data_IF_726856569078
#
_entry.id   IF_726856569078
#
_cell.length_a   1.000
_cell.length_b   1.000
_cell.length_c   1.000
_cell.angle_alpha   90.00
_cell.angle_beta   90.00
_cell.angle_gamma   90.00
#
_symmetry.space_group_name_H-M   'P 1'
#
loop_
_entity.id
_entity.type
_entity.pdbx_description
1 polymer ?
2 non-polymer ?
3 non-polymer ?
4 water ?
#
# COMPACT_ATOMS: atom_id res chain seq x y z
C UNK A 1 -19.78 -29.34 17.40
N UNK A 2 -20.19 -28.63 16.36
CA UNK A 2 -19.30 -27.59 15.73
C UNK A 2 -19.88 -26.21 16.05
N UNK A 3 -19.05 -25.18 16.13
CA UNK A 3 -19.53 -23.81 16.32
C UNK A 3 -18.79 -22.84 15.40
N UNK A 4 -19.43 -21.72 15.15
CA UNK A 4 -18.83 -20.63 14.34
C UNK A 4 -17.90 -19.84 15.20
N UNK A 5 -16.59 -19.91 14.91
CA UNK A 5 -15.63 -19.18 15.68
C UNK A 5 -15.42 -17.78 15.12
N UNK A 6 -15.55 -17.64 13.80
CA UNK A 6 -15.38 -16.31 13.15
C UNK A 6 -16.11 -16.36 11.81
N UNK A 7 -16.55 -15.21 11.39
CA UNK A 7 -17.32 -15.12 10.17
C UNK A 7 -17.25 -13.68 9.68
N UNK A 8 -17.04 -13.52 8.40
CA UNK A 8 -17.18 -12.26 7.78
C UNK A 8 -17.63 -12.41 6.36
N UNK A 9 -18.35 -11.40 5.84
CA UNK A 9 -18.88 -11.53 4.47
C UNK A 9 -19.13 -10.13 3.92
N UNK A 10 -19.14 -10.05 2.61
CA UNK A 10 -19.43 -8.78 1.94
C UNK A 10 -19.11 -8.76 0.46
N UNK A 11 -18.60 -7.65 -0.06
CA UNK A 11 -18.48 -7.47 -1.56
C UNK A 11 -17.09 -7.08 -1.86
N UNK A 12 -16.47 -7.79 -2.78
CA UNK A 12 -15.08 -7.54 -3.16
C UNK A 12 -15.07 -6.99 -4.57
N UNK A 13 -13.98 -6.36 -4.94
CA UNK A 13 -13.79 -5.95 -6.33
C UNK A 13 -14.84 -5.03 -6.89
N UNK A 14 -15.23 -4.02 -6.09
CA UNK A 14 -16.17 -3.04 -6.50
C UNK A 14 -15.40 -1.84 -7.08
N UNK A 15 -15.50 -1.72 -8.37
CA UNK A 15 -14.84 -0.67 -9.10
C UNK A 15 -15.68 0.62 -9.07
N UNK A 16 -15.07 1.73 -8.69
CA UNK A 16 -15.79 3.00 -8.55
C UNK A 16 -14.95 4.11 -9.18
N UNK A 17 -15.59 4.86 -10.05
CA UNK A 17 -15.03 6.09 -10.56
C UNK A 17 -15.94 7.21 -10.09
N UNK A 18 -15.32 8.30 -9.74
CA UNK A 18 -16.00 9.57 -9.45
C UNK A 18 -15.25 10.77 -10.09
N UNK A 19 -16.02 11.66 -10.72
CA UNK A 19 -15.48 12.90 -11.28
C UNK A 19 -15.95 14.14 -10.47
N UNK A 20 -15.07 15.08 -10.26
CA UNK A 20 -15.42 16.34 -9.67
C UNK A 20 -15.27 17.38 -10.79
N UNK A 21 -16.23 18.28 -10.91
CA UNK A 21 -16.21 19.35 -11.92
C UNK A 21 -16.21 20.74 -11.30
N UNK A 22 -15.10 21.47 -11.42
CA UNK A 22 -15.10 22.88 -11.07
C UNK A 22 -15.85 23.66 -12.18
N UNK A 23 -17.04 24.15 -11.84
CA UNK A 23 -17.87 24.89 -12.81
C UNK A 23 -17.23 26.23 -13.21
N UNK A 24 -16.45 26.83 -12.31
CA UNK A 24 -15.83 28.15 -12.56
C UNK A 24 -14.64 28.10 -13.53
N UNK A 25 -13.71 27.19 -13.26
CA UNK A 25 -12.49 27.04 -14.06
C UNK A 25 -12.62 26.00 -15.24
N UNK A 26 -13.65 25.16 -15.23
CA UNK A 26 -13.76 24.07 -16.21
C UNK A 26 -12.91 22.82 -15.90
N UNK A 27 -12.05 22.89 -14.89
CA UNK A 27 -11.10 21.82 -14.60
C UNK A 27 -11.86 20.63 -13.94
N UNK A 28 -11.69 19.43 -14.51
CA UNK A 28 -12.19 18.17 -13.94
C UNK A 28 -11.10 17.32 -13.30
N UNK A 29 -11.47 16.57 -12.25
CA UNK A 29 -10.54 15.72 -11.49
C UNK A 29 -11.24 14.38 -11.30
N UNK A 30 -10.54 13.30 -11.68
CA UNK A 30 -11.09 11.98 -11.57
C UNK A 30 -10.42 11.15 -10.44
N UNK A 31 -11.19 10.25 -9.89
CA UNK A 31 -10.74 9.33 -8.83
C UNK A 31 -11.24 7.97 -9.24
N UNK A 32 -10.38 6.95 -9.21
CA UNK A 32 -10.87 5.62 -9.50
C UNK A 32 -10.28 4.71 -8.43
N UNK A 33 -11.11 3.78 -7.92
CA UNK A 33 -10.74 2.89 -6.76
C UNK A 33 -11.31 1.57 -7.02
N UNK A 34 -10.82 0.60 -6.28
CA UNK A 34 -11.48 -0.66 -6.10
C UNK A 34 -11.69 -0.90 -4.63
N UNK A 35 -12.89 -1.28 -4.26
CA UNK A 35 -13.29 -1.25 -2.87
C UNK A 35 -13.75 -2.59 -2.48
N UNK A 36 -13.37 -3.01 -1.28
CA UNK A 36 -13.88 -4.24 -0.63
C UNK A 36 -14.48 -3.95 0.74
N UNK A 37 -15.66 -4.46 1.02
CA UNK A 37 -16.30 -4.28 2.34
C UNK A 37 -16.72 -5.65 2.85
N UNK A 38 -16.20 -5.97 4.02
CA UNK A 38 -16.58 -7.14 4.75
C UNK A 38 -17.17 -6.72 6.08
N UNK A 39 -18.27 -7.36 6.44
CA UNK A 39 -18.97 -7.06 7.70
C UNK A 39 -18.89 -8.26 8.65
N UNK A 40 -18.91 -7.97 9.95
CA UNK A 40 -19.09 -8.97 11.03
C UNK A 40 -20.16 -8.51 12.01
N UNK A 41 -20.79 -9.48 12.63
CA UNK A 41 -21.67 -9.15 13.78
C UNK A 41 -22.44 -10.37 14.19
N UNK A 42 -23.71 -10.14 14.53
CA UNK A 42 -24.55 -11.22 14.97
C UNK A 42 -25.20 -11.94 13.79
N UNK A 43 -24.36 -12.67 13.06
CA UNK A 43 -24.81 -13.30 11.76
C UNK A 43 -24.65 -14.82 11.68
N UNK A 44 -24.28 -15.43 12.81
CA UNK A 44 -23.97 -16.86 12.90
C UNK A 44 -25.11 -17.69 12.36
N UNK A 45 -26.34 -17.22 12.61
CA UNK A 45 -27.53 -18.05 12.26
C UNK A 45 -27.77 -18.24 10.77
N UNK A 46 -27.24 -17.31 9.96
CA UNK A 46 -27.24 -17.49 8.49
C UNK A 46 -26.44 -18.70 8.06
N UNK A 47 -25.35 -18.99 8.76
CA UNK A 47 -24.54 -20.19 8.54
C UNK A 47 -25.17 -21.47 9.13
N UNK A 48 -25.65 -21.36 10.35
CA UNK A 48 -26.02 -22.59 11.14
C UNK A 48 -27.45 -23.02 10.95
N UNK A 49 -28.39 -22.08 10.71
CA UNK A 49 -29.82 -22.33 10.67
C UNK A 49 -30.50 -21.85 9.36
N UNK A 50 -29.68 -21.50 8.37
CA UNK A 50 -30.23 -20.92 7.17
C UNK A 50 -31.15 -19.73 7.42
N UNK A 51 -30.75 -18.82 8.32
CA UNK A 51 -31.57 -17.70 8.65
C UNK A 51 -31.02 -16.50 7.88
N UNK A 52 -31.62 -16.21 6.73
CA UNK A 52 -31.12 -15.09 5.91
C UNK A 52 -31.52 -13.70 6.41
N UNK A 53 -32.37 -13.68 7.47
CA UNK A 53 -32.97 -12.43 7.94
C UNK A 53 -31.92 -11.46 8.48
N UNK A 54 -30.83 -12.04 8.98
CA UNK A 54 -29.68 -11.34 9.46
C UNK A 54 -28.74 -10.80 8.35
N UNK A 55 -28.92 -11.21 7.09
CA UNK A 55 -27.94 -10.83 6.03
C UNK A 55 -28.31 -9.53 5.32
N UNK A 56 -27.45 -8.53 5.39
CA UNK A 56 -27.50 -7.34 4.52
C UNK A 56 -26.87 -7.88 3.23
N UNK A 57 -27.64 -7.99 2.14
CA UNK A 57 -27.19 -8.69 0.97
C UNK A 57 -25.94 -8.04 0.41
N UNK A 58 -25.01 -8.85 -0.14
CA UNK A 58 -23.77 -8.28 -0.65
C UNK A 58 -24.13 -7.31 -1.82
N UNK A 59 -25.13 -7.65 -2.64
CA UNK A 59 -25.66 -6.70 -3.60
C UNK A 59 -26.01 -5.37 -2.99
N UNK A 60 -26.65 -5.35 -1.81
CA UNK A 60 -26.93 -4.07 -1.11
C UNK A 60 -25.70 -3.33 -0.64
N UNK A 61 -24.67 -4.09 -0.23
CA UNK A 61 -23.41 -3.49 0.18
C UNK A 61 -22.83 -2.69 -1.04
N UNK A 62 -22.83 -3.32 -2.21
CA UNK A 62 -22.36 -2.66 -3.47
C UNK A 62 -23.18 -1.39 -3.73
N UNK A 63 -24.52 -1.43 -3.67
CA UNK A 63 -25.36 -0.20 -3.78
C UNK A 63 -24.89 0.92 -2.80
N UNK A 64 -24.58 0.53 -1.57
CA UNK A 64 -24.22 1.51 -0.54
C UNK A 64 -22.95 2.20 -0.89
N UNK A 65 -22.01 1.42 -1.44
CA UNK A 65 -20.72 1.95 -1.79
C UNK A 65 -20.94 3.13 -2.83
N UNK A 66 -21.69 2.89 -3.87
CA UNK A 66 -22.00 3.93 -4.85
C UNK A 66 -22.71 5.13 -4.27
N UNK A 67 -23.70 4.83 -3.45
CA UNK A 67 -24.50 5.92 -2.82
C UNK A 67 -23.58 6.78 -1.94
N UNK A 68 -22.72 6.15 -1.14
CA UNK A 68 -21.82 6.85 -0.24
C UNK A 68 -20.84 7.72 -1.01
N UNK A 69 -20.30 7.20 -2.10
CA UNK A 69 -19.41 7.97 -2.97
C UNK A 69 -20.14 9.10 -3.65
N UNK A 70 -21.44 8.93 -3.90
CA UNK A 70 -22.21 10.03 -4.51
C UNK A 70 -22.38 11.19 -3.49
N UNK A 71 -22.57 10.87 -2.23
CA UNK A 71 -22.93 11.83 -1.20
C UNK A 71 -21.78 12.40 -0.39
N UNK A 72 -20.56 11.91 -0.57
CA UNK A 72 -19.45 12.22 0.25
C UNK A 72 -18.16 12.33 -0.58
N UNK A 73 -17.18 13.04 -0.06
CA UNK A 73 -15.87 12.97 -0.69
C UNK A 73 -15.31 11.55 -0.72
N UNK A 74 -14.57 11.26 -1.79
CA UNK A 74 -13.86 10.06 -1.92
C UNK A 74 -12.36 10.23 -1.61
N UNK A 75 -11.95 11.40 -1.20
CA UNK A 75 -10.55 11.63 -0.97
C UNK A 75 -10.47 12.40 0.33
N UNK A 76 -9.49 12.14 1.17
CA UNK A 76 -8.48 11.10 1.02
C UNK A 76 -9.20 9.80 1.34
N UNK A 77 -8.65 8.67 0.89
CA UNK A 77 -9.31 7.38 1.08
C UNK A 77 -9.45 6.92 2.49
N UNK A 78 -8.57 7.40 3.37
CA UNK A 78 -8.72 7.18 4.81
C UNK A 78 -10.07 7.74 5.35
N UNK A 79 -10.52 8.85 4.82
CA UNK A 79 -11.78 9.53 5.27
C UNK A 79 -12.96 8.78 4.62
N UNK A 80 -12.88 8.59 3.32
CA UNK A 80 -13.95 7.79 2.63
C UNK A 80 -14.16 6.41 3.31
N UNK A 81 -13.08 5.68 3.55
CA UNK A 81 -13.15 4.34 4.21
C UNK A 81 -13.82 4.34 5.57
N UNK A 82 -13.50 5.36 6.37
CA UNK A 82 -14.07 5.58 7.68
C UNK A 82 -15.58 5.89 7.62
N UNK A 83 -15.97 6.77 6.71
CA UNK A 83 -17.37 7.09 6.49
C UNK A 83 -18.14 5.86 6.06
N UNK A 84 -17.58 5.11 5.10
CA UNK A 84 -18.25 3.87 4.64
C UNK A 84 -18.39 2.78 5.73
N UNK A 85 -17.35 2.56 6.52
CA UNK A 85 -17.40 1.55 7.60
C UNK A 85 -18.32 1.95 8.73
N UNK A 86 -18.23 3.22 9.11
CA UNK A 86 -19.14 3.77 10.13
C UNK A 86 -20.59 3.60 9.77
N UNK A 87 -20.96 3.96 8.53
CA UNK A 87 -22.33 3.75 8.03
C UNK A 87 -22.86 2.38 8.39
N UNK A 88 -22.08 1.34 8.22
CA UNK A 88 -22.69 -0.04 8.38
C UNK A 88 -22.93 -0.40 9.86
N UNK A 89 -22.00 -0.01 10.73
CA UNK A 89 -22.13 -0.29 12.18
C UNK A 89 -23.23 0.58 12.82
N UNK A 90 -23.41 1.79 12.32
CA UNK A 90 -24.50 2.68 12.77
C UNK A 90 -25.86 2.32 12.25
N UNK A 91 -25.95 1.90 10.99
CA UNK A 91 -27.23 1.60 10.37
C UNK A 91 -27.83 0.29 10.83
N UNK A 92 -27.01 -0.72 11.10
CA UNK A 92 -27.52 -2.08 11.36
C UNK A 92 -27.10 -2.42 12.79
N UNK A 93 -28.11 -2.59 13.65
CA UNK A 93 -27.88 -2.91 15.06
C UNK A 93 -27.00 -4.13 15.31
N UNK A 94 -27.20 -5.15 14.49
CA UNK A 94 -26.54 -6.46 14.67
C UNK A 94 -25.19 -6.59 13.98
N UNK A 95 -24.83 -5.59 13.17
CA UNK A 95 -23.50 -5.48 12.58
C UNK A 95 -22.64 -4.71 13.53
N UNK A 96 -21.51 -5.30 13.94
CA UNK A 96 -20.60 -4.69 14.94
C UNK A 96 -19.22 -4.38 14.45
N UNK A 97 -18.87 -4.81 13.23
CA UNK A 97 -17.58 -4.44 12.65
C UNK A 97 -17.62 -4.36 11.12
N UNK A 98 -16.88 -3.40 10.57
CA UNK A 98 -16.84 -3.22 9.12
C UNK A 98 -15.42 -3.11 8.77
N UNK A 99 -15.01 -3.91 7.76
CA UNK A 99 -13.57 -3.93 7.30
C UNK A 99 -13.55 -3.40 5.86
N UNK A 100 -12.95 -2.23 5.64
CA UNK A 100 -13.03 -1.58 4.33
C UNK A 100 -11.64 -1.57 3.76
N UNK A 101 -11.43 -2.25 2.62
CA UNK A 101 -10.19 -2.09 1.84
C UNK A 101 -10.43 -1.30 0.54
N UNK A 102 -9.59 -0.33 0.28
CA UNK A 102 -9.64 0.57 -0.90
C UNK A 102 -8.25 0.54 -1.52
N UNK A 103 -8.22 0.27 -2.82
CA UNK A 103 -7.06 0.43 -3.69
C UNK A 103 -7.32 1.65 -4.55
N UNK A 104 -6.47 2.67 -4.51
CA UNK A 104 -6.58 3.82 -5.40
C UNK A 104 -5.65 3.67 -6.60
N UNK A 105 -6.23 3.85 -7.78
CA UNK A 105 -5.53 3.78 -9.06
C UNK A 105 -5.11 5.18 -9.50
N UNK A 106 -3.98 5.26 -10.18
CA UNK A 106 -3.45 6.54 -10.62
C UNK A 106 -4.10 7.06 -11.89
N UNK A 107 -4.73 8.23 -11.79
CA UNK A 107 -5.09 9.01 -12.96
C UNK A 107 -4.43 10.38 -12.84
N UNK A 108 -3.33 10.50 -13.54
CA UNK A 108 -2.45 11.67 -13.38
C UNK A 108 -2.81 12.68 -14.49
N UNK A 109 -3.01 13.93 -14.14
CA UNK A 109 -3.34 14.95 -15.16
C UNK A 109 -2.25 15.05 -16.27
N UNK A 110 -2.65 14.90 -17.53
CA UNK A 110 -1.70 15.08 -18.65
C UNK A 110 -1.21 16.51 -18.74
N UNK A 111 0.06 16.67 -19.07
CA UNK A 111 0.60 17.95 -19.50
C UNK A 111 0.71 17.92 -20.98
N UNK A 112 0.21 18.97 -21.60
CA UNK A 112 0.09 19.07 -23.05
C UNK A 112 0.71 20.41 -23.39
N UNK A 113 1.78 20.36 -24.18
CA UNK A 113 2.51 21.57 -24.58
C UNK A 113 2.94 22.43 -23.38
N UNK A 114 3.39 21.74 -22.31
CA UNK A 114 3.83 22.35 -21.08
C UNK A 114 2.79 22.31 -19.97
N UNK A 115 1.55 22.66 -20.33
CA UNK A 115 0.53 23.07 -19.36
C UNK A 115 -0.53 22.00 -19.08
N UNK A 116 -1.04 21.97 -17.84
CA UNK A 116 -1.94 20.85 -17.38
C UNK A 116 -3.30 20.83 -18.05
N UNK A 117 -3.72 19.71 -18.62
CA UNK A 117 -4.98 19.64 -19.34
C UNK A 117 -6.16 19.59 -18.36
N UNK A 118 -7.23 20.37 -18.61
CA UNK A 118 -8.39 20.32 -17.74
C UNK A 118 -9.16 19.00 -17.54
N UNK A 119 -9.17 18.08 -18.50
CA UNK A 119 -9.94 16.87 -18.36
C UNK A 119 -9.33 15.58 -19.00
N UNK A 120 -7.99 15.54 -19.10
CA UNK A 120 -7.26 14.40 -19.70
C UNK A 120 -6.19 13.87 -18.73
N UNK A 121 -6.12 12.55 -18.65
CA UNK A 121 -5.39 11.82 -17.59
C UNK A 121 -4.64 10.64 -18.20
N UNK A 122 -3.56 10.26 -17.54
CA UNK A 122 -2.75 9.18 -17.93
C UNK A 122 -2.51 8.25 -16.73
N UNK A 123 -2.40 6.97 -16.98
CA UNK A 123 -2.09 6.02 -15.88
C UNK A 123 -0.56 5.95 -15.92
N UNK A 124 0.10 6.85 -15.19
CA UNK A 124 1.56 6.89 -15.09
C UNK A 124 2.00 6.05 -13.91
N UNK A 125 1.78 4.77 -14.04
CA UNK A 125 2.38 3.77 -13.19
C UNK A 125 1.27 2.85 -12.64
N UNK A 126 1.65 1.63 -12.33
CA UNK A 126 0.79 0.72 -11.61
C UNK A 126 0.95 0.84 -10.08
N UNK A 127 1.74 1.79 -9.60
CA UNK A 127 1.80 2.08 -8.17
C UNK A 127 0.42 2.39 -7.61
N UNK A 128 0.06 1.85 -6.42
CA UNK A 128 -1.28 2.04 -5.79
C UNK A 128 -1.05 2.79 -4.46
N UNK A 129 -2.05 3.57 -4.06
CA UNK A 129 -2.23 4.02 -2.72
C UNK A 129 -3.45 3.25 -2.13
N UNK A 130 -3.24 2.59 -0.99
CA UNK A 130 -4.24 1.76 -0.38
C UNK A 130 -4.58 2.21 1.03
N UNK A 131 -5.76 1.78 1.48
CA UNK A 131 -6.11 1.86 2.89
C UNK A 131 -6.84 0.60 3.35
N UNK A 132 -6.56 0.19 4.60
CA UNK A 132 -7.42 -0.75 5.32
C UNK A 132 -8.02 -0.02 6.52
N UNK A 133 -9.34 0.11 6.57
CA UNK A 133 -10.04 0.76 7.71
C UNK A 133 -10.88 -0.34 8.39
N UNK A 134 -10.65 -0.52 9.68
CA UNK A 134 -11.46 -1.43 10.49
C UNK A 134 -12.25 -0.58 11.48
N UNK A 135 -13.58 -0.65 11.36
CA UNK A 135 -14.49 0.14 12.19
C UNK A 135 -15.18 -0.87 13.08
N UNK A 136 -14.89 -0.77 14.38
CA UNK A 136 -15.42 -1.80 15.35
C UNK A 136 -16.28 -1.11 16.42
N UNK A 137 -17.53 -1.56 16.54
CA UNK A 137 -18.50 -0.86 17.35
C UNK A 137 -17.97 -0.82 18.77
N UNK A 138 -17.87 0.39 19.33
CA UNK A 138 -17.29 0.58 20.67
C UNK A 138 -15.78 0.74 20.77
N UNK A 139 -15.01 0.45 19.71
CA UNK A 139 -13.55 0.41 19.83
C UNK A 139 -12.90 1.23 18.76
N UNK A 140 -13.65 2.12 18.12
CA UNK A 140 -13.06 3.15 17.29
C UNK A 140 -12.71 2.65 15.87
N UNK A 141 -11.74 3.33 15.27
CA UNK A 141 -11.38 3.19 13.86
C UNK A 141 -9.87 3.06 13.77
N UNK A 142 -9.44 1.96 13.18
CA UNK A 142 -8.03 1.60 13.01
C UNK A 142 -7.76 1.68 11.51
N UNK A 143 -6.86 2.55 11.15
CA UNK A 143 -6.51 2.85 9.77
C UNK A 143 -5.04 2.38 9.52
N UNK A 144 -4.87 1.50 8.53
CA UNK A 144 -3.55 1.26 7.95
C UNK A 144 -3.51 1.81 6.53
N UNK A 145 -2.58 2.73 6.29
CA UNK A 145 -2.40 3.36 5.00
C UNK A 145 -1.15 2.76 4.33
N UNK A 146 -1.16 2.66 3.01
CA UNK A 146 0.01 2.01 2.34
C UNK A 146 0.23 2.44 0.92
N UNK A 147 1.49 2.29 0.46
CA UNK A 147 1.75 2.35 -0.94
C UNK A 147 2.27 1.00 -1.39
N UNK A 148 2.02 0.67 -2.63
CA UNK A 148 2.50 -0.60 -3.14
C UNK A 148 2.74 -0.50 -4.61
N UNK A 149 3.52 -1.44 -5.16
CA UNK A 149 3.82 -1.44 -6.60
C UNK A 149 4.75 -0.36 -7.12
N UNK A 150 5.58 0.17 -6.24
CA UNK A 150 6.56 1.16 -6.55
C UNK A 150 7.87 0.44 -6.84
N UNK A 151 8.23 0.34 -8.11
CA UNK A 151 9.30 -0.49 -8.59
C UNK A 151 10.48 0.37 -8.94
N UNK A 152 11.60 0.05 -8.29
CA UNK A 152 12.78 0.88 -8.38
C UNK A 152 13.99 0.01 -8.63
N UNK A 153 15.06 0.63 -9.12
CA UNK A 153 16.29 -0.06 -9.36
C UNK A 153 17.45 0.91 -9.24
N UNK A 154 18.52 0.49 -8.59
CA UNK A 154 19.77 1.22 -8.68
C UNK A 154 20.88 0.27 -9.12
N UNK A 155 21.73 0.82 -9.97
CA UNK A 155 22.75 0.08 -10.70
C UNK A 155 24.07 -0.08 -9.94
N UNK A 156 24.23 0.68 -8.86
CA UNK A 156 25.45 0.60 -8.08
C UNK A 156 25.10 1.18 -6.71
N UNK A 157 26.08 1.19 -5.81
CA UNK A 157 25.95 1.69 -4.42
C UNK A 157 25.05 0.80 -3.61
N UNK A 158 25.23 -0.49 -3.85
CA UNK A 158 24.65 -1.49 -3.03
C UNK A 158 25.73 -2.53 -2.82
N UNK A 159 25.80 -3.07 -1.59
CA UNK A 159 26.78 -4.08 -1.18
C UNK A 159 26.11 -5.18 -0.41
N UNK A 160 26.74 -6.34 -0.34
CA UNK A 160 26.25 -7.40 0.56
C UNK A 160 27.43 -8.31 0.88
N UNK A 161 28.02 -8.03 2.02
CA UNK A 161 29.23 -8.78 2.50
C UNK A 161 29.15 -8.97 4.02
N UNK A 162 29.96 -9.87 4.57
CA UNK A 162 29.87 -10.15 5.98
C UNK A 162 28.77 -11.05 6.54
N UNK A 163 28.07 -11.77 5.66
CA UNK A 163 27.01 -12.68 6.09
C UNK A 163 27.57 -14.04 6.57
N UNK A 164 26.75 -14.83 7.26
CA UNK A 164 27.13 -16.14 7.78
C UNK A 164 27.51 -17.08 6.63
N UNK A 165 28.65 -17.70 6.74
CA UNK A 165 29.13 -18.68 5.74
C UNK A 165 29.22 -20.04 6.37
N UNK A 166 28.57 -21.05 5.83
CA UNK A 166 28.74 -22.35 6.33
C UNK A 166 28.70 -23.27 5.13
N UNK A 167 28.46 -24.55 5.37
CA UNK A 167 28.44 -25.57 4.31
C UNK A 167 27.19 -25.54 3.40
N UNK A 168 26.20 -24.73 3.73
CA UNK A 168 25.07 -24.47 2.82
C UNK A 168 25.27 -23.22 1.94
N UNK A 169 26.42 -22.53 2.08
CA UNK A 169 26.66 -21.20 1.42
C UNK A 169 27.48 -21.28 0.16
N UNK A 170 26.92 -20.82 -0.98
CA UNK A 170 27.71 -20.59 -2.18
C UNK A 170 27.87 -19.13 -2.58
N UNK A 171 26.98 -18.28 -2.06
CA UNK A 171 26.92 -16.92 -2.49
C UNK A 171 28.27 -16.25 -2.24
N UNK A 172 28.75 -15.46 -3.18
CA UNK A 172 29.98 -14.66 -2.95
C UNK A 172 29.66 -13.27 -2.41
N UNK A 173 30.60 -12.78 -1.57
CA UNK A 173 30.52 -11.43 -1.06
C UNK A 173 30.73 -10.46 -2.16
N UNK A 174 30.05 -9.32 -2.08
CA UNK A 174 30.16 -8.31 -3.09
C UNK A 174 30.16 -6.85 -2.49
N UNK A 175 30.87 -5.97 -3.14
CA UNK A 175 30.93 -4.59 -2.77
C UNK A 175 30.29 -3.70 -3.80
N UNK A 176 29.62 -4.30 -4.81
CA UNK A 176 29.00 -3.51 -5.84
C UNK A 176 28.02 -4.39 -6.59
N UNK A 177 26.73 -4.16 -6.39
CA UNK A 177 25.71 -4.96 -7.08
C UNK A 177 24.54 -4.07 -7.46
N UNK A 178 23.64 -4.67 -8.27
CA UNK A 178 22.37 -4.09 -8.61
C UNK A 178 21.40 -4.38 -7.44
N UNK A 179 20.56 -3.40 -7.10
CA UNK A 179 19.47 -3.60 -6.14
C UNK A 179 18.21 -3.11 -6.76
N UNK A 180 17.22 -3.99 -6.79
CA UNK A 180 15.92 -3.63 -7.40
C UNK A 180 14.83 -4.22 -6.55
N UNK A 181 13.75 -3.47 -6.34
CA UNK A 181 12.66 -3.96 -5.48
C UNK A 181 11.31 -3.37 -5.93
N UNK A 182 10.24 -4.00 -5.43
CA UNK A 182 8.88 -3.44 -5.49
C UNK A 182 8.45 -3.05 -4.06
N UNK A 183 8.25 -1.79 -3.79
CA UNK A 183 8.08 -1.31 -2.44
C UNK A 183 6.64 -1.51 -2.02
N UNK A 184 6.45 -2.24 -0.93
CA UNK A 184 5.19 -2.31 -0.18
C UNK A 184 5.51 -1.64 1.19
N UNK A 185 4.89 -0.52 1.48
CA UNK A 185 5.10 0.19 2.76
C UNK A 185 3.75 0.55 3.38
N UNK A 186 3.59 0.22 4.66
CA UNK A 186 2.35 0.45 5.36
C UNK A 186 2.63 1.26 6.62
N UNK A 187 1.83 2.27 6.89
CA UNK A 187 1.95 3.04 8.15
C UNK A 187 0.65 2.98 8.87
N UNK A 188 0.74 2.61 10.13
CA UNK A 188 -0.43 2.35 10.91
C UNK A 188 -0.69 3.52 11.87
N UNK A 189 -1.92 4.05 11.78
CA UNK A 189 -2.33 5.23 12.58
C UNK A 189 -2.70 4.83 13.99
N UNK A 190 -2.46 5.75 14.94
CA UNK A 190 -3.15 5.70 16.22
C UNK A 190 -4.63 5.43 16.04
N UNK A 191 -5.18 4.56 16.89
CA UNK A 191 -6.61 4.38 16.97
C UNK A 191 -7.34 5.71 17.08
N UNK A 192 -8.41 5.84 16.31
CA UNK A 192 -9.19 7.07 16.31
C UNK A 192 -10.50 6.73 17.00
N UNK A 193 -11.06 7.69 17.76
CA UNK A 193 -12.25 7.44 18.57
C UNK A 193 -13.52 7.28 17.72
N UNK A 194 -13.55 7.94 16.58
CA UNK A 194 -14.65 7.80 15.65
C UNK A 194 -14.45 8.78 14.54
N UNK A 195 -15.52 9.06 13.79
CA UNK A 195 -15.42 9.84 12.55
C UNK A 195 -15.02 11.33 12.80
N UNK A 196 -15.51 11.91 13.89
CA UNK A 196 -15.10 13.26 14.22
C UNK A 196 -13.60 13.32 14.38
N UNK A 197 -12.97 12.39 15.07
CA UNK A 197 -11.52 12.48 15.21
C UNK A 197 -10.78 12.33 13.85
N UNK A 198 -11.28 11.41 13.01
CA UNK A 198 -10.70 11.18 11.69
C UNK A 198 -10.79 12.44 10.89
N UNK A 199 -11.97 13.08 10.93
CA UNK A 199 -12.12 14.34 10.20
C UNK A 199 -11.17 15.40 10.66
N UNK A 200 -10.91 15.43 11.95
CA UNK A 200 -10.00 16.46 12.49
C UNK A 200 -8.51 16.32 11.99
N UNK A 201 -8.14 15.12 11.49
CA UNK A 201 -6.78 14.83 10.99
C UNK A 201 -6.65 14.76 9.50
N UNK A 202 -7.70 15.20 8.79
CA UNK A 202 -7.78 14.99 7.33
C UNK A 202 -6.56 15.49 6.54
N UNK A 203 -6.00 16.67 6.87
CA UNK A 203 -4.85 17.16 6.09
C UNK A 203 -3.58 16.27 6.23
N UNK A 204 -3.48 15.56 7.35
CA UNK A 204 -2.34 14.72 7.60
C UNK A 204 -2.29 13.42 6.69
N UNK A 205 -3.41 12.96 6.15
CA UNK A 205 -3.37 11.67 5.38
C UNK A 205 -2.60 11.80 4.07
N UNK A 206 -2.98 12.77 3.21
CA UNK A 206 -2.23 13.04 1.99
C UNK A 206 -0.80 13.44 2.26
N UNK A 207 -0.56 14.31 3.25
CA UNK A 207 0.79 14.77 3.57
C UNK A 207 1.76 13.65 4.01
N UNK A 208 1.25 12.70 4.78
CA UNK A 208 2.01 11.57 5.25
C UNK A 208 2.29 10.52 4.12
N UNK A 209 1.31 10.32 3.25
CA UNK A 209 1.51 9.46 2.09
C UNK A 209 2.65 10.09 1.24
N UNK A 210 2.59 11.42 1.02
CA UNK A 210 3.69 12.07 0.27
C UNK A 210 5.07 11.96 0.95
N UNK A 211 5.10 12.12 2.26
CA UNK A 211 6.33 11.96 3.02
C UNK A 211 6.87 10.56 2.94
N UNK A 212 6.02 9.58 3.18
CA UNK A 212 6.42 8.21 3.04
C UNK A 212 7.06 7.89 1.69
N UNK A 213 6.43 8.38 0.62
CA UNK A 213 6.87 8.06 -0.71
C UNK A 213 8.20 8.74 -0.98
N UNK A 214 8.29 10.01 -0.61
CA UNK A 214 9.53 10.82 -0.73
C UNK A 214 10.70 10.22 0.06
N UNK A 215 10.43 9.76 1.29
CA UNK A 215 11.48 9.14 2.14
C UNK A 215 11.95 7.84 1.54
N UNK A 216 11.00 7.04 1.05
CA UNK A 216 11.34 5.75 0.44
C UNK A 216 12.29 6.01 -0.74
N UNK A 217 11.90 6.91 -1.61
CA UNK A 217 12.67 7.26 -2.81
C UNK A 217 14.06 7.81 -2.55
N UNK A 218 14.13 8.87 -1.74
CA UNK A 218 15.45 9.46 -1.37
C UNK A 218 16.39 8.51 -0.70
N UNK A 219 15.88 7.73 0.26
CA UNK A 219 16.69 6.83 1.04
C UNK A 219 17.26 5.74 0.14
N UNK A 220 16.38 5.16 -0.70
CA UNK A 220 16.84 4.16 -1.67
C UNK A 220 17.90 4.69 -2.59
N UNK A 221 17.70 5.86 -3.18
CA UNK A 221 18.68 6.46 -4.04
C UNK A 221 20.00 6.79 -3.35
N UNK A 222 19.96 7.42 -2.18
CA UNK A 222 21.19 7.89 -1.53
C UNK A 222 21.94 6.94 -0.59
N UNK A 223 21.26 5.99 0.00
CA UNK A 223 21.92 5.08 0.88
C UNK A 223 22.93 4.25 0.16
N UNK A 224 24.17 4.26 0.66
CA UNK A 224 25.14 3.24 0.23
C UNK A 224 24.85 1.96 1.00
N UNK A 225 24.07 1.11 0.37
CA UNK A 225 23.27 0.11 1.13
C UNK A 225 24.08 -1.10 1.57
N UNK A 226 23.98 -1.48 2.83
CA UNK A 226 24.74 -2.62 3.36
C UNK A 226 23.96 -3.89 3.24
N UNK A 227 22.66 -3.75 2.95
CA UNK A 227 21.70 -4.87 2.85
C UNK A 227 20.32 -4.22 2.65
N UNK A 228 19.38 -5.03 2.19
CA UNK A 228 18.02 -4.53 2.08
C UNK A 228 17.56 -4.15 3.53
N UNK A 229 17.84 -5.06 4.46
CA UNK A 229 17.49 -4.95 5.88
C UNK A 229 17.90 -3.56 6.41
N UNK A 230 19.12 -3.20 6.10
CA UNK A 230 19.66 -2.00 6.69
C UNK A 230 19.05 -0.78 6.03
N UNK A 231 18.73 -0.88 4.74
CA UNK A 231 18.24 0.29 4.00
C UNK A 231 16.77 0.56 4.37
N UNK A 232 16.01 -0.52 4.59
CA UNK A 232 14.61 -0.36 4.86
C UNK A 232 14.38 0.25 6.27
N UNK A 233 15.23 -0.11 7.19
CA UNK A 233 15.21 0.38 8.56
C UNK A 233 15.29 1.91 8.56
N UNK A 234 16.22 2.42 7.78
CA UNK A 234 16.44 3.85 7.66
C UNK A 234 15.22 4.59 7.14
N UNK A 235 14.51 3.96 6.20
CA UNK A 235 13.27 4.53 5.68
C UNK A 235 12.22 4.60 6.78
N UNK A 236 12.04 3.50 7.50
CA UNK A 236 11.01 3.35 8.52
C UNK A 236 11.26 4.33 9.69
N UNK A 237 12.53 4.45 10.07
CA UNK A 237 12.93 5.37 11.15
C UNK A 237 12.54 6.77 10.83
N UNK A 238 12.85 7.23 9.61
CA UNK A 238 12.53 8.58 9.20
C UNK A 238 11.04 8.96 9.14
N UNK A 239 10.21 8.07 8.59
CA UNK A 239 8.77 8.25 8.59
C UNK A 239 8.19 8.44 10.00
N UNK A 240 8.58 7.55 10.91
CA UNK A 240 8.16 7.64 12.32
C UNK A 240 8.54 8.98 12.96
N UNK A 241 9.66 9.52 12.54
CA UNK A 241 10.12 10.76 13.09
C UNK A 241 9.38 11.96 12.53
N UNK A 242 8.85 11.85 11.32
CA UNK A 242 8.16 12.99 10.66
C UNK A 242 6.64 13.05 10.96
N UNK A 243 6.05 11.98 11.52
CA UNK A 243 4.61 11.90 11.80
C UNK A 243 4.29 11.12 13.11
N UNK A 244 3.95 11.93 14.12
CA UNK A 244 3.81 11.49 15.50
C UNK A 244 2.58 10.64 15.69
N UNK A 245 1.56 10.77 14.82
CA UNK A 245 0.30 9.98 14.91
C UNK A 245 0.36 8.54 14.34
N UNK A 246 1.50 8.21 13.74
CA UNK A 246 1.83 6.85 13.27
C UNK A 246 2.41 6.05 14.38
N UNK A 247 1.84 4.88 14.63
CA UNK A 247 2.42 3.98 15.60
C UNK A 247 3.46 2.98 15.06
N UNK A 248 3.23 2.41 13.90
CA UNK A 248 4.19 1.44 13.35
C UNK A 248 4.34 1.73 11.85
N UNK A 249 5.55 1.41 11.32
CA UNK A 249 5.79 1.37 9.87
C UNK A 249 6.24 -0.03 9.55
N UNK A 250 5.59 -0.64 8.55
CA UNK A 250 5.99 -1.94 8.01
C UNK A 250 6.51 -1.79 6.57
N UNK A 251 7.51 -2.57 6.24
CA UNK A 251 8.03 -2.62 4.84
C UNK A 251 8.13 -4.06 4.47
N UNK A 252 7.75 -4.38 3.25
CA UNK A 252 7.96 -5.72 2.75
C UNK A 252 8.60 -5.57 1.36
N UNK A 253 9.84 -6.05 1.18
CA UNK A 253 10.64 -5.74 -0.01
C UNK A 253 11.17 -7.00 -0.64
N UNK A 254 10.71 -7.30 -1.85
CA UNK A 254 11.48 -8.31 -2.61
C UNK A 254 12.87 -7.83 -3.08
N UNK A 255 13.81 -8.75 -3.12
CA UNK A 255 15.11 -8.51 -3.64
C UNK A 255 15.06 -9.22 -5.01
N UNK A 256 14.95 -8.43 -6.08
CA UNK A 256 14.71 -8.95 -7.45
C UNK A 256 16.11 -9.03 -8.01
N UNK A 257 16.61 -10.23 -8.14
CA UNK A 257 18.00 -10.47 -8.48
C UNK A 257 18.30 -10.28 -9.94
N UNK A 258 19.44 -9.66 -10.21
CA UNK A 258 20.03 -9.53 -11.54
C UNK A 258 21.37 -10.26 -11.51
N UNK A 259 21.54 -11.34 -12.28
CA UNK A 259 22.78 -12.14 -12.18
C UNK A 259 23.83 -11.70 -13.22
N UNK A 260 25.10 -11.74 -12.81
CA UNK A 260 26.20 -11.60 -13.77
C UNK A 260 26.17 -12.78 -14.75
N UNK A 261 26.60 -12.53 -15.98
CA UNK A 261 26.69 -13.58 -16.97
C UNK A 261 28.16 -13.77 -17.38
N UNK A 262 28.74 -14.93 -17.06
CA UNK A 262 30.13 -15.19 -17.48
C UNK A 262 30.18 -15.54 -18.94
N UNK A 263 30.81 -14.69 -19.72
CA UNK A 263 30.96 -14.92 -21.18
C UNK A 263 32.37 -15.34 -21.55
N UNK A 264 33.22 -15.63 -20.55
CA UNK A 264 34.60 -15.80 -20.87
C UNK A 264 34.87 -17.05 -21.74
N UNK A 265 34.01 -18.06 -21.66
CA UNK A 265 34.03 -19.22 -22.59
C UNK A 265 33.97 -18.82 -24.07
N UNK A 266 33.48 -17.61 -24.39
CA UNK A 266 33.44 -17.11 -25.75
C UNK A 266 34.49 -16.03 -26.05
N UNK A 267 35.58 -16.43 -26.71
CA UNK A 267 36.66 -15.49 -27.13
C UNK A 267 37.29 -14.71 -25.94
N UNK A 268 37.26 -15.29 -24.75
CA UNK A 268 37.65 -14.62 -23.50
C UNK A 268 36.93 -13.32 -23.13
N UNK A 269 35.70 -13.15 -23.62
CA UNK A 269 34.97 -11.92 -23.36
C UNK A 269 34.82 -11.68 -21.83
N UNK A 270 35.01 -10.45 -21.40
CA UNK A 270 35.06 -10.10 -19.98
C UNK A 270 33.75 -9.37 -19.61
N UNK A 271 32.91 -10.04 -18.86
CA UNK A 271 31.61 -9.49 -18.46
C UNK A 271 31.29 -9.77 -16.97
N UNK A 272 32.31 -9.96 -16.11
CA UNK A 272 32.11 -10.11 -14.69
C UNK A 272 32.89 -9.08 -13.87
N UNK A 273 32.54 -9.01 -12.60
CA UNK A 273 33.19 -8.10 -11.65
C UNK A 273 33.12 -6.71 -12.19
N UNK A 274 34.26 -6.03 -12.28
CA UNK A 274 34.25 -4.66 -12.78
C UNK A 274 33.97 -4.57 -14.28
N UNK A 275 34.02 -5.72 -14.97
CA UNK A 275 33.73 -5.75 -16.40
C UNK A 275 32.25 -6.07 -16.77
N UNK A 276 31.39 -6.27 -15.77
CA UNK A 276 29.97 -6.60 -15.98
C UNK A 276 29.17 -5.47 -16.59
N UNK A 277 28.58 -5.72 -17.77
CA UNK A 277 27.73 -4.78 -18.43
C UNK A 277 26.39 -5.45 -18.77
N UNK A 278 26.42 -6.72 -19.18
CA UNK A 278 25.20 -7.42 -19.54
C UNK A 278 24.84 -8.42 -18.41
N UNK A 279 23.62 -8.35 -17.92
CA UNK A 279 23.13 -9.12 -16.78
C UNK A 279 21.83 -9.79 -17.16
N UNK A 280 21.50 -10.84 -16.43
CA UNK A 280 20.29 -11.62 -16.65
C UNK A 280 19.32 -11.38 -15.47
N UNK A 281 18.25 -10.64 -15.70
CA UNK A 281 17.22 -10.51 -14.67
C UNK A 281 16.60 -11.86 -14.32
N UNK A 282 16.43 -12.16 -13.05
CA UNK A 282 15.91 -13.42 -12.60
C UNK A 282 14.41 -13.22 -12.22
N UNK A 283 13.51 -14.00 -12.81
CA UNK A 283 12.10 -13.86 -12.53
C UNK A 283 11.78 -14.46 -11.17
N UNK A 284 12.43 -15.57 -10.88
CA UNK A 284 12.31 -16.26 -9.58
C UNK A 284 13.59 -17.07 -9.35
N UNK A 285 13.90 -17.52 -8.13
CA UNK A 285 13.25 -17.09 -6.87
C UNK A 285 13.61 -15.69 -6.51
N UNK A 286 13.09 -15.19 -5.39
CA UNK A 286 13.53 -13.85 -4.92
C UNK A 286 13.62 -13.80 -3.45
N UNK A 287 14.49 -12.87 -2.97
CA UNK A 287 14.66 -12.56 -1.57
C UNK A 287 13.43 -11.83 -1.17
N UNK A 288 12.98 -12.06 0.08
CA UNK A 288 11.78 -11.43 0.65
C UNK A 288 12.15 -11.01 2.09
N UNK A 289 12.23 -9.71 2.31
CA UNK A 289 12.72 -9.07 3.52
C UNK A 289 11.60 -8.20 4.12
N UNK A 290 11.26 -8.43 5.40
CA UNK A 290 10.13 -7.71 6.05
C UNK A 290 10.62 -7.16 7.39
N UNK A 291 10.05 -6.01 7.73
CA UNK A 291 10.35 -5.37 9.03
C UNK A 291 9.07 -4.65 9.48
N UNK A 292 8.82 -4.68 10.79
CA UNK A 292 7.88 -3.71 11.44
C UNK A 292 8.64 -2.92 12.49
N UNK A 293 8.64 -1.61 12.36
CA UNK A 293 9.39 -0.72 13.22
C UNK A 293 8.36 0.08 13.96
N UNK A 294 8.57 0.25 15.26
CA UNK A 294 7.77 1.14 16.11
C UNK A 294 8.65 2.03 17.00
N UNK A 295 7.97 2.70 17.91
CA UNK A 295 8.56 3.62 18.88
C UNK A 295 9.09 2.90 20.14
N UNK A 296 10.30 3.30 20.59
CA UNK A 296 11.06 2.69 21.72
C UNK A 296 10.21 2.27 22.89
X LIG B 1 19.78 -9.26 2.21
X LIG B 1 20.32 -8.76 1.12
X LIG B 1 20.27 -7.56 0.95
X LIG B 1 20.82 -9.51 0.10
X LIG B 1 20.91 -10.82 0.21
X LIG B 1 20.38 -11.45 1.38
X LIG B 1 19.79 -10.57 2.42
X LIG B 1 19.33 -11.01 3.45
X LIG B 1 20.52 -12.77 1.23
X LIG B 1 21.14 -13.02 0.06
X LIG B 1 21.34 -11.81 -0.57
X LIG C 1 -24.22 -1.85 14.79
#
# INVERSE_FOLDING_TARGET
XSAVKAARYGKDNVRVYKVHKDEKTGVQTVYEMTVCVLLEGEIETSYTKADNSVIVATDSIKNTIYITAKQNPVTPPELFGSILGTHFIEKYNHIHAAHVNIVCHRWTRMDIDGKPHPHSFIRDSEEKRNVQVDVVEGKGIDIKSSLSGLTVLKSTNSQFWGFLRDEYTTLKETWDRILSTDVDATWQWKNFSGLQEVRSHVPKFDATWATAREVTLKTFAEDNSASVQATMYKMAEQILARQQLIETVEYSLPNKHYFEIDLSWHKGLQNTGKNAEVFAPQSDPNGLIKCTVGRSSLKSKL
AZA N1 C2 O2 N3 C4 C5 C6 O6 N7 N8 N9
NA NA
#
